data_IF_698274641190
#
_entry.id   IF_698274641190
#
_cell.length_a   1.000
_cell.length_b   1.000
_cell.length_c   1.000
_cell.angle_alpha   90.00
_cell.angle_beta   90.00
_cell.angle_gamma   90.00
#
_symmetry.space_group_name_H-M   'P 1'
#
loop_
_entity.id
_entity.type
_entity.pdbx_description
1 polymer ?
#
# COMPACT_ATOMS: atom_id res chain seq x y z
N UNK A 1 54.33 -33.90 36.78
CA UNK A 1 54.08 -32.48 36.67
C UNK A 1 53.49 -32.35 34.80
N UNK A 2 53.40 -32.98 34.21
CA UNK A 2 52.90 -33.25 32.60
C UNK A 2 51.39 -32.92 32.75
N UNK A 3 50.49 -34.28 33.53
CA UNK A 3 49.36 -34.50 33.39
C UNK A 3 48.21 -33.80 33.82
N UNK A 4 49.06 -32.60 35.13
CA UNK A 4 47.82 -31.30 35.88
C UNK A 4 47.42 -30.12 34.51
N UNK A 5 48.30 -30.07 33.50
CA UNK A 5 48.50 -28.90 32.58
C UNK A 5 47.44 -29.61 31.58
N UNK A 6 47.33 -30.83 30.84
CA UNK A 6 46.90 -30.86 30.35
C UNK A 6 45.17 -31.35 30.59
N UNK A 7 44.63 -31.49 31.80
CA UNK A 7 43.61 -31.42 32.55
C UNK A 7 43.09 -29.55 32.67
N UNK A 8 43.72 -28.94 32.89
CA UNK A 8 43.74 -27.61 33.17
C UNK A 8 43.15 -27.11 31.30
N UNK A 9 43.73 -27.46 30.46
CA UNK A 9 43.74 -26.40 28.90
C UNK A 9 42.25 -27.64 28.96
N UNK A 10 42.19 -28.81 29.02
CA UNK A 10 40.55 -29.11 28.47
C UNK A 10 39.63 -28.45 29.58
N UNK A 11 39.85 -28.54 30.64
CA UNK A 11 38.30 -27.41 31.55
C UNK A 11 38.36 -26.02 30.90
N UNK A 12 39.57 -25.71 30.51
CA UNK A 12 39.07 -23.59 29.88
C UNK A 12 38.87 -24.01 28.64
N UNK A 13 38.88 -24.79 27.54
CA UNK A 13 38.64 -24.98 26.36
C UNK A 13 37.06 -25.10 26.59
N UNK A 14 36.63 -26.60 27.15
CA UNK A 14 35.27 -26.21 27.31
C UNK A 14 34.08 -25.53 28.13
N UNK A 15 35.11 -24.22 28.96
CA UNK A 15 34.52 -23.33 29.63
C UNK A 15 34.29 -22.04 28.19
N UNK A 16 35.25 -22.01 27.57
CA UNK A 16 34.99 -21.45 26.43
C UNK A 16 33.75 -21.54 25.34
N UNK A 17 34.08 -22.98 25.25
CA UNK A 17 32.87 -23.40 23.96
C UNK A 17 31.59 -23.09 24.99
N UNK A 18 31.43 -23.65 26.34
CA UNK A 18 30.06 -22.88 26.89
C UNK A 18 29.80 -21.65 26.90
N UNK A 19 30.81 -20.76 27.03
CA UNK A 19 30.58 -19.36 26.83
C UNK A 19 30.54 -18.85 25.50
N UNK A 20 30.90 -19.50 24.80
CA UNK A 20 30.67 -18.81 23.05
C UNK A 20 29.41 -19.83 22.57
N UNK A 21 29.25 -20.82 23.17
CA UNK A 21 27.46 -21.18 23.02
C UNK A 21 26.19 -20.26 23.62
N UNK A 22 26.54 -19.78 25.10
CA UNK A 22 25.64 -18.92 25.68
C UNK A 22 25.67 -17.83 25.40
N UNK A 23 26.85 -17.10 24.90
CA UNK A 23 26.91 -15.84 23.71
C UNK A 23 26.26 -15.73 22.68
N UNK A 24 26.76 -17.03 21.72
CA UNK A 24 26.11 -17.25 20.23
C UNK A 24 24.53 -17.47 20.67
N UNK A 25 24.45 -17.80 21.19
CA UNK A 25 22.17 -18.33 21.61
C UNK A 25 21.94 -17.18 21.75
N UNK A 26 21.99 -16.24 22.55
CA UNK A 26 21.43 -14.86 22.45
C UNK A 26 21.75 -13.67 21.28
N UNK A 27 22.43 -14.20 20.52
CA UNK A 27 22.90 -13.26 19.40
C UNK A 27 22.72 -13.48 18.32
N UNK A 28 21.16 -14.51 17.87
CA UNK A 28 20.45 -13.96 16.85
C UNK A 28 19.63 -13.30 16.57
N UNK A 29 20.11 -12.38 15.52
CA UNK A 29 19.03 -11.13 15.84
C UNK A 29 17.41 -11.55 15.18
N UNK A 30 17.13 -10.44 16.35
CA UNK A 30 15.81 -10.72 16.41
C UNK A 30 15.41 -9.93 15.28
N UNK A 31 14.42 -10.70 14.10
CA UNK A 31 14.17 -10.69 12.96
C UNK A 31 13.24 -9.17 12.97
N UNK A 32 13.35 -8.74 12.32
CA UNK A 32 12.95 -7.35 12.22
C UNK A 32 11.53 -7.57 11.56
N UNK A 33 10.34 -7.64 12.76
CA UNK A 33 8.74 -8.09 12.77
C UNK A 33 8.33 -6.30 11.96
N UNK A 34 8.38 -6.60 10.29
CA UNK A 34 7.31 -5.42 9.49
C UNK A 34 5.96 -4.55 9.77
N UNK A 35 5.54 -4.13 9.99
CA UNK A 35 4.04 -3.66 10.41
C UNK A 35 3.43 -4.37 9.67
N UNK A 36 2.05 -4.69 9.67
CA UNK A 36 1.18 -5.21 8.89
C UNK A 36 0.40 -3.85 8.08
N UNK A 37 -0.29 -4.17 7.11
CA UNK A 37 -0.27 -3.74 5.97
C UNK A 37 -1.67 -4.73 5.13
N UNK A 38 -3.11 -4.37 5.31
CA UNK A 38 -3.83 -4.55 4.67
C UNK A 38 -3.92 -4.18 3.02
N UNK A 39 -3.94 -5.18 2.22
CA UNK A 39 -3.75 -4.45 0.96
C UNK A 39 -5.13 -4.80 0.05
N UNK A 40 -5.79 -4.08 -0.80
CA UNK A 40 -7.20 -4.29 -1.33
C UNK A 40 -7.07 -3.66 -2.84
N UNK A 41 -6.90 -4.20 -3.76
CA UNK A 41 -6.27 -3.99 -5.01
C UNK A 41 -7.06 -4.42 -6.17
N UNK A 42 -7.81 -4.00 -7.34
CA UNK A 42 -7.75 -4.55 -8.83
C UNK A 42 -6.49 -4.63 -9.49
N UNK A 43 -5.78 -4.03 -9.12
CA UNK A 43 -4.31 -4.52 -10.22
C UNK A 43 -3.62 -5.49 -9.53
N UNK A 44 -3.17 -6.07 -10.38
CA UNK A 44 -2.40 -7.37 -9.86
C UNK A 44 -0.95 -7.92 -9.35
N UNK A 45 -1.23 -6.94 -8.25
CA UNK A 45 0.25 -6.34 -8.27
C UNK A 45 1.08 -7.59 -7.33
N UNK A 46 0.91 -8.32 -6.63
CA UNK A 46 1.38 -9.60 -5.95
C UNK A 46 2.12 -10.61 -6.88
N UNK A 47 1.22 -11.00 -7.49
CA UNK A 47 1.19 -12.44 -8.50
C UNK A 47 1.90 -11.39 -10.37
N UNK A 48 1.78 -10.72 -10.42
CA UNK A 48 1.32 -9.86 -11.77
C UNK A 48 0.52 -10.59 -12.31
N UNK A 49 0.26 -10.38 -13.86
CA UNK A 49 -0.26 -10.52 -15.03
C UNK A 49 0.60 -11.74 -16.12
N UNK A 50 -0.09 -12.95 -16.03
CA UNK A 50 0.53 -14.01 -17.07
C UNK A 50 -0.53 -14.51 -17.21
N UNK A 51 -0.50 -16.13 -18.14
CA UNK A 51 -1.45 -17.26 -18.22
C UNK A 51 -1.51 -17.83 -17.29
N UNK A 52 -2.08 -18.64 -17.23
CA UNK A 52 -2.36 -19.29 -15.78
C UNK A 52 -1.26 -20.44 -15.59
N UNK A 53 -0.40 -20.97 -16.79
CA UNK A 53 1.12 -21.64 -16.88
C UNK A 53 2.21 -20.63 -15.74
N UNK A 54 2.15 -19.70 -16.95
CA UNK A 54 2.87 -19.02 -16.23
C UNK A 54 2.65 -18.59 -14.60
N UNK A 55 1.31 -17.96 -14.24
CA UNK A 55 1.51 -18.01 -12.66
C UNK A 55 1.28 -19.49 -12.01
N UNK A 56 1.12 -20.31 -12.35
CA UNK A 56 1.38 -21.45 -10.96
C UNK A 56 3.31 -21.89 -11.26
N UNK A 57 3.63 -21.64 -12.53
CA UNK A 57 5.04 -21.63 -12.98
C UNK A 57 5.49 -20.69 -12.03
N UNK A 58 5.72 -19.91 -11.29
CA UNK A 58 5.85 -18.37 -10.44
C UNK A 58 6.51 -17.45 -11.78
N UNK A 59 6.54 -17.55 -13.20
CA UNK A 59 7.30 -17.05 -13.88
C UNK A 59 6.91 -15.83 -14.42
N UNK A 60 5.59 -15.04 -13.43
CA UNK A 60 4.77 -14.21 -13.51
C UNK A 60 5.31 -13.21 -12.51
N UNK A 61 5.84 -12.05 -12.55
CA UNK A 61 6.48 -11.63 -11.51
C UNK A 61 5.65 -10.45 -11.06
N UNK A 62 5.66 -9.89 -9.83
CA UNK A 62 5.15 -9.09 -9.14
C UNK A 62 5.78 -7.54 -9.70
N UNK A 63 4.89 -6.66 -9.22
CA UNK A 63 4.75 -5.33 -9.86
C UNK A 63 5.64 -4.95 -9.31
N UNK A 64 6.95 -4.09 -9.09
CA UNK A 64 7.44 -3.32 -8.75
C UNK A 64 6.95 -2.47 -7.33
N UNK A 65 6.01 -1.66 -7.31
CA UNK A 65 5.34 -1.25 -5.96
C UNK A 65 4.81 -2.13 -5.09
N UNK A 66 5.06 -3.47 -5.65
CA UNK A 66 4.47 -4.78 -4.79
C UNK A 66 5.33 -4.95 -3.40
N UNK A 67 6.41 -5.00 -4.80
CA UNK A 67 8.14 -5.62 -3.87
C UNK A 67 8.32 -4.27 -3.09
N UNK A 68 7.88 -2.77 -3.78
CA UNK A 68 8.45 -1.90 -2.86
C UNK A 68 7.85 -1.97 -1.21
N UNK A 69 6.79 -2.12 -1.41
CA UNK A 69 5.52 -2.11 -0.02
C UNK A 69 6.16 -2.96 0.76
N UNK A 70 6.55 -4.40 0.38
CA UNK A 70 7.01 -5.52 0.89
C UNK A 70 8.48 -5.41 1.47
N UNK A 71 9.04 -4.61 1.07
CA UNK A 71 10.90 -3.85 2.37
C UNK A 71 10.07 -3.41 3.27
N UNK A 72 8.85 -2.37 3.19
CA UNK A 72 8.55 -1.71 4.57
C UNK A 72 7.42 -2.14 5.07
N UNK A 73 6.79 -2.80 4.73
CA UNK A 73 5.47 -3.42 5.81
C UNK A 73 5.42 -5.19 5.16
N UNK A 74 4.35 -5.84 5.72
CA UNK A 74 4.06 -7.20 5.99
C UNK A 74 3.06 -7.10 5.32
N UNK A 75 2.58 -7.39 4.08
CA UNK A 75 1.64 -6.89 2.94
C UNK A 75 1.05 -8.15 3.24
N UNK A 76 -0.62 -8.09 3.45
CA UNK A 76 -1.68 -9.27 3.82
C UNK A 76 -2.29 -8.46 2.73
N UNK A 77 -2.26 -9.12 1.62
CA UNK A 77 -3.88 -9.22 0.20
C UNK A 77 -5.25 -9.30 0.66
N UNK A 78 -6.20 -8.86 0.65
CA UNK A 78 -7.45 -9.08 1.23
C UNK A 78 -8.49 -8.99 0.02
N UNK A 79 -9.57 -9.93 -0.24
CA UNK A 79 -10.93 -9.77 -1.06
C UNK A 79 -11.79 -9.37 -0.46
N UNK A 80 -11.88 -9.86 0.74
CA UNK A 80 -13.46 -9.58 1.30
C UNK A 80 -12.72 -8.74 2.85
N UNK A 81 -14.16 -7.55 2.96
CA UNK A 81 -13.69 -6.54 3.86
C UNK A 81 -14.13 -6.83 5.40
N UNK A 82 -14.88 -8.24 5.10
CA UNK A 82 -15.52 -8.63 6.51
C UNK A 82 -13.90 -8.75 7.53
N UNK A 83 -12.80 -9.03 6.81
CA UNK A 83 -11.89 -9.31 7.72
C UNK A 83 -11.30 -8.29 8.70
N UNK A 84 -11.70 -7.05 8.12
CA UNK A 84 -11.69 -5.82 8.78
C UNK A 84 -12.44 -5.76 10.14
N UNK A 85 -13.16 -7.11 10.62
CA UNK A 85 -14.39 -6.94 12.03
C UNK A 85 -13.20 -7.25 12.74
N UNK A 86 -12.76 -8.54 12.48
CA UNK A 86 -11.38 -9.23 13.95
C UNK A 86 -10.43 -8.78 13.64
N UNK A 87 -9.78 -7.95 12.33
CA UNK A 87 -8.19 -7.76 12.21
C UNK A 87 -7.89 -7.03 13.42
N UNK A 88 -6.64 -7.61 13.52
CA UNK A 88 -5.94 -6.19 14.63
C UNK A 88 -5.06 -5.21 13.77
N UNK A 89 -5.14 -5.37 12.32
CA UNK A 89 -4.51 -4.43 11.77
C UNK A 89 -4.90 -3.18 11.83
N UNK A 90 -4.58 -1.83 11.97
CA UNK A 90 -5.65 -1.00 11.85
C UNK A 90 -5.04 0.30 10.83
N UNK A 91 -4.48 -0.55 9.61
CA UNK A 91 -4.27 -0.04 8.29
C UNK A 91 -4.57 -0.95 7.09
N UNK A 92 -5.19 -0.10 6.24
CA UNK A 92 -5.42 -0.23 4.73
C UNK A 92 -5.20 0.33 3.75
N UNK A 93 -4.51 -0.40 2.52
CA UNK A 93 -4.35 0.30 1.49
C UNK A 93 -5.83 -0.22 0.68
N UNK A 94 -6.04 0.60 -0.40
CA UNK A 94 -7.10 0.50 -1.13
C UNK A 94 -6.61 0.85 -2.60
N UNK A 95 -5.91 0.06 -3.34
CA UNK A 95 -5.82 0.46 -4.67
C UNK A 95 -6.38 0.40 -5.46
N UNK A 96 -7.15 1.06 -6.40
CA UNK A 96 -7.99 1.02 -7.08
C UNK A 96 -8.78 -0.47 -6.52
N UNK A 97 -9.73 -0.80 -6.12
CA UNK A 97 -10.46 -1.55 -5.62
C UNK A 97 -11.79 -2.09 -6.77
N UNK A 98 -11.61 -3.53 -6.49
CA UNK A 98 -12.95 -3.31 -7.53
C UNK A 98 -14.59 -2.56 -6.63
N UNK A 99 -15.66 -3.21 -7.22
CA UNK A 99 -17.02 -2.76 -6.82
C UNK A 99 -17.11 -3.32 -5.26
N UNK A 100 -17.49 -2.56 -4.53
CA UNK A 100 -17.79 -3.02 -3.21
C UNK A 100 -19.32 -3.04 -3.19
N UNK A 101 -19.53 -4.16 -2.53
CA UNK A 101 -21.08 -3.97 -2.10
C UNK A 101 -21.46 -2.96 -1.01
N UNK A 102 -22.91 -2.22 -0.93
CA UNK A 102 -23.15 -1.78 -0.26
C UNK A 102 -22.92 -1.93 1.86
N UNK A 103 -22.66 -3.44 1.76
CA UNK A 103 -22.62 -3.74 3.27
C UNK A 103 -21.16 -3.60 3.43
N UNK A 104 -20.05 -3.96 2.51
CA UNK A 104 -18.50 -3.35 2.38
C UNK A 104 -18.18 -1.89 2.57
N UNK A 105 -18.76 -1.28 2.00
CA UNK A 105 -18.78 0.13 2.06
C UNK A 105 -18.99 0.57 3.68
N UNK A 106 -19.97 0.23 3.72
CA UNK A 106 -20.29 0.38 5.37
C UNK A 106 -19.21 -0.10 6.44
N UNK A 107 -18.64 -1.38 6.44
CA UNK A 107 -18.15 -2.19 7.04
C UNK A 107 -16.70 -1.52 7.18
N UNK A 108 -16.18 -0.78 5.80
CA UNK A 108 -14.92 -0.31 5.13
C UNK A 108 -15.45 1.28 6.44
N UNK A 109 -16.27 2.07 6.25
CA UNK A 109 -16.59 3.28 6.65
C UNK A 109 -16.83 3.69 8.29
N UNK A 110 -17.43 2.45 9.03
CA UNK A 110 -17.62 1.92 10.42
C UNK A 110 -16.01 1.34 10.83
N UNK A 111 -15.33 0.68 10.45
CA UNK A 111 -13.92 0.38 10.58
C UNK A 111 -13.22 1.68 10.87
N UNK A 112 -13.12 2.66 9.70
CA UNK A 112 -12.19 3.73 9.85
C UNK A 112 -12.77 4.40 10.87
N UNK A 113 -14.01 4.78 11.29
CA UNK A 113 -14.96 5.26 11.99
C UNK A 113 -14.40 5.29 13.50
N UNK A 114 -14.14 4.03 13.84
CA UNK A 114 -13.67 3.36 15.01
C UNK A 114 -12.07 3.35 15.48
N UNK A 115 -11.58 4.41 14.18
CA UNK A 115 -9.95 4.16 14.66
C UNK A 115 -9.05 3.19 13.55
N UNK A 116 -9.81 2.77 12.35
CA UNK A 116 -8.93 2.29 11.18
C UNK A 116 -8.54 3.46 10.58
N UNK A 117 -7.30 3.03 9.71
CA UNK A 117 -6.59 4.28 8.46
C UNK A 117 -6.49 3.63 7.46
N UNK A 118 -7.06 4.51 6.33
CA UNK A 118 -7.00 3.92 5.08
C UNK A 118 -6.37 4.82 4.40
N UNK A 119 -5.76 4.25 3.25
CA UNK A 119 -4.65 4.77 2.16
C UNK A 119 -5.35 4.42 0.80
N UNK A 120 -6.35 5.73 0.29
CA UNK A 120 -7.22 5.22 -1.30
C UNK A 120 -6.00 5.72 -2.58
N UNK A 121 -5.98 4.85 -3.20
CA UNK A 121 -5.32 5.28 -4.82
C UNK A 121 -7.14 4.65 -5.43
N UNK A 122 -7.52 6.01 -6.14
CA UNK A 122 -8.53 6.40 -6.64
C UNK A 122 -9.00 6.82 -7.79
N UNK A 123 -8.62 5.99 -9.14
CA UNK A 123 -8.15 6.59 -10.37
C UNK A 123 -9.73 6.93 -10.91
N UNK A 124 -10.22 8.00 -11.62
CA UNK A 124 -11.33 8.09 -12.55
C UNK A 124 -11.21 7.44 -14.22
N UNK A 125 -9.81 7.19 -14.68
CA UNK A 125 -9.46 7.19 -15.60
C UNK A 125 -7.85 6.18 -15.92
N UNK A 126 -8.01 4.95 -15.13
CA UNK A 126 -6.37 4.06 -15.12
C UNK A 126 -6.08 3.67 -16.26
N UNK A 127 -4.87 4.05 -16.75
CA UNK A 127 -4.02 3.91 -17.52
C UNK A 127 -3.09 2.29 -17.26
N UNK A 128 -3.53 2.40 -16.06
CA UNK A 128 -2.22 0.89 -15.76
C UNK A 128 -2.32 -0.16 -17.01
N UNK A 129 -1.42 -0.39 -17.64
CA UNK A 129 -1.31 -1.22 -18.79
C UNK A 129 -1.76 -3.07 -18.30
N UNK A 130 -2.48 -3.39 -19.19
CA UNK A 130 -2.85 -4.94 -18.56
C UNK A 130 -3.14 -6.04 -19.88
N UNK A 131 -1.94 -6.83 -19.78
CA UNK A 131 -2.18 -8.27 -20.98
C UNK A 131 -3.65 -8.67 -20.96
N UNK A 132 -4.39 -8.70 -19.89
CA UNK A 132 -6.00 -9.42 -20.00
C UNK A 132 -6.29 -8.08 -20.99
N UNK A 133 -7.34 -9.14 -21.38
CA UNK A 133 -8.41 -8.15 -23.08
C UNK A 133 -9.24 -7.62 -22.34
N UNK A 134 -9.83 -6.62 -23.17
CA UNK A 134 -11.20 -6.23 -22.27
C UNK A 134 -12.20 -6.65 -21.90
N UNK A 135 -12.77 -6.79 -21.13
CA UNK A 135 -13.74 -7.92 -20.23
C UNK A 135 -13.27 -9.20 -19.74
N UNK A 136 -12.29 -9.61 -19.46
CA UNK A 136 -11.58 -10.45 -18.76
C UNK A 136 -11.88 -9.87 -17.18
N UNK A 137 -12.03 -10.48 -16.47
CA UNK A 137 -12.69 -10.45 -14.72
C UNK A 137 -11.04 -9.64 -13.63
N UNK A 138 -10.13 -10.17 -14.63
CA UNK A 138 -8.63 -9.75 -13.80
C UNK A 138 -8.26 -9.12 -14.72
N UNK A 139 -8.28 -8.11 -15.17
CA UNK A 139 -8.09 -6.88 -16.06
C UNK A 139 -8.65 -5.87 -14.77
N UNK A 140 -7.46 -5.03 -14.68
CA UNK A 140 -8.02 -3.85 -13.41
C UNK A 140 -9.29 -3.43 -13.75
N UNK A 141 -9.70 -2.50 -12.61
CA UNK A 141 -11.00 -2.04 -12.80
C UNK A 141 -10.77 -0.23 -13.09
N UNK A 142 -11.31 0.19 -14.67
CA UNK A 142 -10.64 0.79 -15.46
C UNK A 142 -11.15 2.53 -14.55
N UNK A 143 -12.20 2.29 -13.60
CA UNK A 143 -12.45 3.89 -12.71
C UNK A 143 -13.10 3.45 -11.38
N UNK A 144 -12.74 4.05 -10.51
CA UNK A 144 -12.91 3.96 -9.26
C UNK A 144 -14.38 3.80 -8.85
N UNK A 145 -14.42 2.67 -8.13
CA UNK A 145 -16.13 2.68 -7.66
C UNK A 145 -16.49 2.64 -6.62
N UNK A 146 -15.69 3.35 -5.69
CA UNK A 146 -15.87 3.72 -4.40
C UNK A 146 -16.34 5.60 -4.17
N UNK A 147 -17.05 5.93 -5.15
CA UNK A 147 -17.81 7.57 -5.21
C UNK A 147 -19.17 7.34 -4.19
N UNK A 148 -19.09 6.02 -4.08
CA UNK A 148 -20.46 6.38 -2.75
C UNK A 148 -19.92 6.67 -1.38
N UNK A 149 -18.59 5.83 -1.15
CA UNK A 149 -18.40 6.27 0.45
C UNK A 149 -17.92 7.75 -0.01
N UNK A 150 -17.30 8.20 -0.84
CA UNK A 150 -16.34 9.62 -1.28
C UNK A 150 -17.57 10.39 -0.84
N UNK A 151 -18.75 10.12 -1.85
CA UNK A 151 -19.93 11.05 -1.47
C UNK A 151 -20.56 11.16 -0.54
N UNK A 152 -20.49 10.26 0.40
CA UNK A 152 -20.88 9.85 2.35
C UNK A 152 -19.47 10.91 2.74
N UNK A 153 -18.59 10.91 2.69
CA UNK A 153 -17.57 12.01 3.06
C UNK A 153 -17.46 13.61 2.66
N UNK A 154 -18.40 14.01 1.90
CA UNK A 154 -18.42 15.08 1.20
C UNK A 154 -17.61 15.42 -0.04
N UNK A 155 -17.13 14.21 -0.92
CA UNK A 155 -15.85 14.33 -1.46
C UNK A 155 -16.45 13.61 -3.11
N UNK A 156 -16.17 14.17 -4.02
CA UNK A 156 -16.49 14.34 -5.81
C UNK A 156 -15.28 14.20 -6.34
N UNK A 157 -14.93 12.81 -6.94
CA UNK A 157 -14.01 12.95 -7.77
C UNK A 157 -14.28 13.24 -9.00
N UNK A 158 -13.22 13.76 -9.61
CA UNK A 158 -13.29 14.45 -11.17
C UNK A 158 -12.27 13.78 -12.20
N UNK A 159 -12.88 13.03 -13.33
CA UNK A 159 -11.84 13.54 -14.40
C UNK A 159 -11.02 14.76 -14.58
N UNK A 160 -10.18 14.60 -15.58
CA UNK A 160 -9.28 15.84 -15.75
C UNK A 160 -9.44 16.17 -16.98
N UNK A 161 -9.61 17.24 -17.59
CA UNK A 161 -9.90 17.31 -18.98
C UNK A 161 -8.75 17.33 -19.64
N UNK A 162 -7.42 17.71 -18.73
CA UNK A 162 -5.86 16.98 -19.48
C UNK A 162 -5.64 15.68 -19.56
N UNK A 163 -5.96 15.46 -20.69
CA UNK A 163 -5.49 13.72 -20.69
C UNK A 163 -3.77 13.25 -20.80
N UNK A 164 -3.11 12.06 -21.05
CA UNK A 164 -1.52 11.84 -21.05
C UNK A 164 -0.97 12.13 -19.84
N UNK A 165 0.30 12.02 -20.16
CA UNK A 165 1.35 12.12 -19.06
C UNK A 165 1.53 13.03 -18.34
N UNK A 166 1.76 13.36 -17.18
CA UNK A 166 1.42 14.25 -16.05
C UNK A 166 2.53 14.12 -15.13
N UNK A 167 3.57 15.10 -14.75
CA UNK A 167 4.18 15.11 -13.28
C UNK A 167 3.55 15.87 -12.25
N UNK A 168 3.20 15.49 -11.39
CA UNK A 168 2.62 16.41 -10.38
C UNK A 168 3.49 16.36 -8.62
N UNK A 169 4.14 17.87 -8.25
CA UNK A 169 4.54 18.44 -7.48
C UNK A 169 3.43 17.64 -5.77
N UNK A 170 4.16 17.24 -4.98
CA UNK A 170 3.64 16.91 -3.86
C UNK A 170 4.67 16.96 -3.17
N UNK A 171 4.62 18.09 -2.00
CA UNK A 171 5.43 18.53 -1.30
C UNK A 171 6.98 18.78 -1.60
N UNK A 172 7.98 17.72 -0.81
CA UNK A 172 9.44 17.31 -1.47
C UNK A 172 8.78 16.53 -2.90
N UNK A 173 8.32 15.05 -3.21
CA UNK A 173 7.95 14.30 -4.17
C UNK A 173 7.72 14.97 -5.28
N UNK A 174 8.12 14.52 -6.53
CA UNK A 174 8.14 14.36 -8.08
C UNK A 174 7.45 13.04 -8.41
N UNK A 175 6.07 13.20 -8.88
CA UNK A 175 4.90 12.36 -9.32
C UNK A 175 4.60 11.98 -10.47
N UNK A 176 5.11 10.99 -11.11
CA UNK A 176 4.87 10.37 -12.37
C UNK A 176 3.50 9.60 -12.53
N UNK A 177 2.80 10.46 -13.57
CA UNK A 177 1.27 9.75 -13.75
C UNK A 177 0.75 9.68 -14.93
N UNK A 178 -0.71 9.46 -15.04
CA UNK A 178 -1.32 9.83 -16.28
C UNK A 178 -2.67 10.29 -16.00
N UNK A 179 -3.21 11.05 -16.69
CA UNK A 179 -4.46 11.91 -16.07
C UNK A 179 -5.08 12.04 -15.05
N UNK A 180 -4.63 12.46 -13.91
CA UNK A 180 -4.79 12.16 -12.63
C UNK A 180 -6.28 13.12 -12.50
N UNK A 181 -6.66 12.61 -11.42
CA UNK A 181 -8.33 12.83 -11.30
C UNK A 181 -7.81 14.12 -10.28
N UNK A 182 -9.09 14.80 -9.90
CA UNK A 182 -8.90 16.22 -8.68
C UNK A 182 -10.27 15.55 -7.97
N UNK A 183 -9.84 15.98 -6.58
CA UNK A 183 -11.14 16.10 -5.71
C UNK A 183 -11.92 17.72 -5.54
N UNK A 184 -12.92 17.01 -5.36
CA UNK A 184 -14.03 18.54 -5.48
C UNK A 184 -14.71 18.08 -3.80
N UNK A 185 -15.13 19.23 -3.69
CA UNK A 185 -16.03 19.11 -2.34
C UNK A 185 -17.63 19.41 -2.60
N UNK A 186 -18.30 18.68 -2.04
CA UNK A 186 -19.70 18.73 -2.20
C UNK A 186 -21.00 18.48 -0.91
N UNK A 187 -22.18 19.33 -1.52
CA UNK A 187 -22.92 19.42 -0.03
C UNK A 187 -23.14 18.33 0.61
N UNK A 188 -23.98 17.95 2.01
CA UNK A 188 -24.63 16.70 1.95
C UNK A 188 -23.81 15.92 2.49
N UNK A 189 -22.61 16.49 3.32
CA UNK A 189 -21.61 15.08 4.22
C UNK A 189 -22.06 14.81 5.44
N UNK A 190 -21.72 13.41 5.65
CA UNK A 190 -22.03 12.74 6.74
C UNK A 190 -21.50 13.92 7.86
N UNK A 191 -22.16 13.94 8.86
CA UNK A 191 -21.45 14.83 10.12
C UNK A 191 -20.19 14.30 11.00
N UNK A 192 -19.89 13.29 10.61
CA UNK A 192 -18.92 12.50 11.25
C UNK A 192 -17.47 12.53 10.38
N UNK A 193 -17.46 12.96 9.00
CA UNK A 193 -16.48 13.10 8.50
C UNK A 193 -16.44 14.38 8.07
N UNK A 194 -14.81 15.03 8.18
CA UNK A 194 -14.42 16.31 8.11
C UNK A 194 -13.32 16.37 7.03
N UNK A 195 -13.33 16.24 5.65
CA UNK A 195 -12.15 15.78 4.82
C UNK A 195 -11.44 17.61 4.48
N UNK A 196 -9.92 17.71 4.15
CA UNK A 196 -9.53 19.11 3.91
C UNK A 196 -8.71 18.59 2.22
N UNK A 197 -9.35 19.01 1.34
CA UNK A 197 -8.92 18.83 -0.03
C UNK A 197 -7.02 19.88 -0.01
N UNK A 198 -6.27 19.35 -0.38
CA UNK A 198 -4.97 19.81 -0.23
C UNK A 198 -4.38 20.46 -1.93
N UNK A 199 -4.01 21.62 -1.88
CA UNK A 199 -3.01 22.50 -2.75
C UNK A 199 -2.93 21.41 -4.11
N UNK A 200 -3.38 21.78 -5.73
CA UNK A 200 -3.39 21.05 -6.42
C UNK A 200 -4.49 19.98 -6.26
N UNK A 201 -5.57 19.94 -5.46
CA UNK A 201 -6.79 19.09 -5.35
C UNK A 201 -6.63 17.83 -5.65
N UNK A 202 -5.53 17.06 -6.10
CA UNK A 202 -5.40 15.58 -6.32
C UNK A 202 -5.26 14.57 -5.00
N UNK A 203 -5.02 15.26 -4.11
CA UNK A 203 -5.07 14.57 -2.44
C UNK A 203 -6.02 15.33 -1.45
N UNK A 204 -6.65 14.54 -1.01
CA UNK A 204 -7.80 14.92 0.10
C UNK A 204 -7.23 14.29 1.44
N UNK A 205 -7.44 14.82 3.10
CA UNK A 205 -7.13 14.17 4.17
C UNK A 205 -8.55 14.21 4.69
N UNK A 206 -8.76 13.46 4.98
CA UNK A 206 -10.45 12.92 5.62
C UNK A 206 -9.63 12.27 7.42
N UNK A 207 -10.64 13.16 8.03
CA UNK A 207 -10.78 12.97 9.57
C UNK A 207 -12.13 12.37 9.55
N UNK A 208 -12.09 10.86 10.10
CA UNK A 208 -13.71 9.78 9.76
C UNK A 208 -14.07 9.26 11.15
N UNK A 209 -14.79 10.01 12.25
CA UNK A 209 -14.80 9.46 13.52
C UNK A 209 -13.43 9.85 14.40
N UNK A 210 -12.93 8.76 14.73
CA UNK A 210 -11.61 8.41 15.34
C UNK A 210 -10.64 8.04 14.21
N UNK A 211 -10.87 7.56 13.17
CA UNK A 211 -9.68 7.35 12.16
C UNK A 211 -9.78 8.45 11.17
N UNK A 212 -8.43 7.72 10.43
CA UNK A 212 -8.06 9.28 9.13
C UNK A 212 -8.19 8.09 7.72
N UNK A 213 -8.42 8.72 6.42
CA UNK A 213 -8.19 8.99 5.47
C UNK A 213 -7.42 9.25 4.66
N UNK A 214 -6.37 9.10 3.59
CA UNK A 214 -5.81 9.93 3.35
C UNK A 214 -6.35 9.49 1.52
N UNK A 215 -6.53 9.94 0.60
CA UNK A 215 -7.81 9.67 -1.07
C UNK A 215 -6.40 10.42 -1.56
N UNK A 216 -5.88 9.67 -2.28
CA UNK A 216 -5.35 10.22 -3.97
C UNK A 216 -6.08 9.89 -5.16
N UNK A 217 -6.39 11.03 -5.72
CA UNK A 217 -7.23 11.25 -7.01
C UNK A 217 -7.08 10.26 -8.23
N UNK A 218 -5.60 9.38 -8.09
CA UNK A 218 -5.08 8.41 -9.32
C UNK A 218 -4.38 7.32 -8.69
N UNK A 219 -4.48 6.21 -9.00
CA UNK A 219 -3.79 5.05 -8.82
C UNK A 219 -2.72 4.23 -9.72
N UNK A 220 -2.55 4.99 -11.25
CA UNK A 220 -1.42 5.21 -12.03
C UNK A 220 -0.24 4.85 -11.43
N UNK A 221 -0.02 5.42 -10.12
CA UNK A 221 1.27 5.44 -9.40
C UNK A 221 1.98 3.94 -8.59
N UNK A 222 0.90 2.92 -8.95
CA UNK A 222 1.22 1.60 -8.77
C UNK A 222 1.55 0.91 -9.81
N UNK A 223 1.49 1.32 -11.40
CA UNK A 223 1.36 1.00 -12.58
C UNK A 223 3.22 0.72 -12.49
N UNK A 224 3.52 -0.46 -13.34
CA UNK A 224 5.27 -0.82 -13.49
C UNK A 224 5.70 0.98 -14.42
N UNK A 225 5.20 0.86 -15.61
CA UNK A 225 5.11 1.51 -16.23
C UNK A 225 5.57 3.21 -15.87
N UNK A 226 4.66 3.31 -14.69
CA UNK A 226 4.77 4.98 -13.70
C UNK A 226 6.03 4.28 -12.66
N UNK A 227 6.99 3.48 -12.69
CA UNK A 227 8.12 2.72 -11.79
C UNK A 227 9.44 3.02 -12.10
N UNK A 228 9.27 2.69 -13.98
CA UNK A 228 10.40 2.15 -14.11
C UNK A 228 11.92 3.28 -14.45
N UNK A 229 13.10 3.01 -14.04
CA UNK A 229 13.88 3.97 -13.96
C UNK A 229 14.27 4.26 -15.78
N UNK A 230 13.64 4.48 -16.79
CA UNK A 230 13.86 5.25 -17.98
C UNK A 230 12.99 6.23 -17.87
N UNK A 231 11.91 6.40 -16.96
CA UNK A 231 11.18 7.02 -16.84
C UNK A 231 12.08 8.60 -15.81
N UNK A 232 12.90 8.13 -15.05
CA UNK A 232 13.95 8.60 -14.11
C UNK A 232 14.81 9.43 -14.98
N UNK A 233 14.85 9.40 -16.10
CA UNK A 233 15.89 9.75 -17.10
C UNK A 233 15.66 10.96 -17.42
N UNK A 234 14.25 12.17 -16.90
CA UNK A 234 13.92 13.12 -17.19
C UNK A 234 13.58 14.06 -15.48
N UNK A 235 13.75 13.14 -14.54
CA UNK A 235 13.53 13.86 -13.18
C UNK A 235 12.93 13.01 -11.41
N UNK A 236 13.13 13.16 -10.77
CA UNK A 236 12.76 11.92 -9.71
C UNK A 236 11.10 11.12 -9.78
N UNK A 237 11.66 9.85 -10.17
CA UNK A 237 10.47 9.24 -9.92
C UNK A 237 10.34 9.09 -8.28
N UNK A 238 9.00 9.44 -7.47
CA UNK A 238 9.12 9.60 -6.15
C UNK A 238 7.98 8.69 -6.28
N UNK A 239 6.86 8.08 -6.66
CA UNK A 239 5.67 7.33 -6.78
C UNK A 239 5.76 6.66 -5.11
N UNK A 240 6.63 5.21 -5.55
CA UNK A 240 7.03 4.76 -4.35
C UNK A 240 7.02 5.69 -2.79
N UNK A 241 8.17 6.75 -3.16
CA UNK A 241 8.24 7.12 -1.36
C UNK A 241 7.36 7.89 -1.14
N UNK A 242 6.56 8.46 -2.04
CA UNK A 242 4.96 9.10 -1.57
C UNK A 242 4.17 8.23 -0.75
N UNK A 243 3.71 6.75 -1.31
CA UNK A 243 3.21 5.89 -1.02
C UNK A 243 3.82 5.27 0.48
N UNK A 244 4.49 5.16 0.63
CA UNK A 244 5.65 4.93 1.75
C UNK A 244 5.27 5.81 2.71
N UNK A 245 5.49 6.68 2.47
CA UNK A 245 5.45 8.12 3.51
C UNK A 245 3.81 8.57 4.16
N UNK A 246 3.40 8.59 3.04
CA UNK A 246 1.55 8.88 3.46
C UNK A 246 1.44 7.52 4.19
N UNK A 247 1.88 6.16 4.46
CA UNK A 247 1.31 5.20 4.94
C UNK A 247 2.10 5.48 6.38
N UNK A 248 3.05 5.63 6.36
CA UNK A 248 4.40 5.92 7.65
C UNK A 248 3.43 6.84 8.74
N UNK A 249 2.77 7.90 7.74
CA UNK A 249 1.95 9.25 8.18
C UNK A 249 0.86 8.85 8.95
N UNK A 250 0.12 8.40 8.30
CA UNK A 250 -1.26 7.30 8.91
C UNK A 250 -1.04 6.53 9.97
N UNK A 251 0.04 5.54 9.69
CA UNK A 251 -0.03 4.35 11.13
C UNK A 251 1.00 5.68 12.10
N UNK A 252 1.20 6.52 12.05
CA UNK A 252 1.27 7.59 13.29
C UNK A 252 0.20 8.53 14.02
N UNK A 253 -0.80 8.57 13.39
CA UNK A 253 -1.49 9.44 13.77
C UNK A 253 -2.88 8.81 14.49
#
# INVERSE_FOLDING_TARGET
MRDKKIILGMGLSALLLLVAAYFGANYLPKQKQLPPLLLMSSIPMAMGEGDPAMLLSGEAKPYHAFVKLSEDYDVQQIDDLAILKTSKTKIIMLAQPRALSPEELVILDDWIAKGGRALFLADPALAVESKYPIGDKRRPVFTSLLSPLFKHWGLEMVVSMESGDVELDYQEYQILTQTAGYWTSIKGSSKNSICNIETENWVAICKVGKGHAILLADADLMGDEFLDDAASMLGGNDNMALIINLLKKLSAS
#
